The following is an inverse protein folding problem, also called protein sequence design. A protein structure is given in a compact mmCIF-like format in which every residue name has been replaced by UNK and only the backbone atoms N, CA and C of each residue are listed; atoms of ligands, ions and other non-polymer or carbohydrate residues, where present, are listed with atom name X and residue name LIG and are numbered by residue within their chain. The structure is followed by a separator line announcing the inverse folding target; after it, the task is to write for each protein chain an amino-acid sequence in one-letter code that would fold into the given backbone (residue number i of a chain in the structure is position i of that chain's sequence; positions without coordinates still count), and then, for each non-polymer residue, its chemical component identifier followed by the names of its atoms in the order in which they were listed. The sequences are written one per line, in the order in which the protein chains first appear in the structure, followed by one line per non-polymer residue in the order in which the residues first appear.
data_IF_194326704561
#
_entry.id   IF_194326704561
#
_cell.length_a   1.000
_cell.length_b   1.000
_cell.length_c   1.000
_cell.angle_alpha   90.00
_cell.angle_beta   90.00
_cell.angle_gamma   90.00
#
_symmetry.space_group_name_H-M   'P 1'
#
loop_
_entity.id
_entity.type
_entity.pdbx_description
1 polymer ?
#
# COMPACT_ATOMS: atom_id res chain seq x y z
N UNK A 1 37.67 -56.83 32.57
CA UNK A 1 36.39 -57.90 32.59
C UNK A 1 35.55 -57.59 33.44
N UNK A 2 34.22 -56.99 33.32
CA UNK A 2 33.25 -56.39 34.65
C UNK A 2 32.13 -55.90 33.61
N UNK A 3 30.48 -56.19 33.76
CA UNK A 3 29.94 -56.58 33.19
C UNK A 3 28.70 -55.29 32.59
N UNK A 4 28.40 -55.72 31.39
CA UNK A 4 27.43 -54.87 30.45
C UNK A 4 26.62 -55.07 31.40
N UNK A 5 25.69 -54.43 31.75
CA UNK A 5 23.96 -54.42 32.63
C UNK A 5 23.37 -53.35 31.53
N UNK A 6 22.21 -53.73 30.62
CA UNK A 6 21.19 -52.68 30.41
C UNK A 6 20.38 -52.43 31.49
N UNK A 7 19.69 -51.02 31.45
CA UNK A 7 18.45 -50.72 31.55
C UNK A 7 18.01 -49.69 31.47
N UNK A 8 16.95 -49.31 30.36
CA UNK A 8 15.94 -48.23 29.61
C UNK A 8 15.65 -47.26 30.12
N UNK A 9 15.94 -46.33 29.41
CA UNK A 9 14.23 -45.51 29.70
C UNK A 9 14.61 -44.03 30.37
N UNK A 10 15.39 -42.58 29.67
CA UNK A 10 13.76 -41.85 29.28
C UNK A 10 14.26 -40.64 28.43
N UNK A 11 13.47 -40.84 27.16
CA UNK A 11 12.83 -39.66 26.56
C UNK A 11 12.57 -38.41 27.26
N UNK A 12 12.98 -37.06 26.33
CA UNK A 12 12.45 -36.05 26.45
C UNK A 12 13.16 -34.90 26.37
N UNK A 13 13.88 -34.13 25.62
CA UNK A 13 14.65 -32.96 25.92
C UNK A 13 14.86 -32.30 24.43
N UNK A 14 14.07 -32.59 23.60
CA UNK A 14 14.18 -31.95 22.03
C UNK A 14 13.22 -31.91 21.10
N UNK A 15 12.02 -31.11 21.96
CA UNK A 15 11.35 -31.15 21.50
C UNK A 15 10.87 -29.86 22.24
N UNK A 16 11.19 -28.74 21.71
CA UNK A 16 11.02 -27.42 22.19
C UNK A 16 11.75 -26.56 22.37
N UNK A 17 12.16 -26.31 20.72
CA UNK A 17 12.70 -25.15 20.00
C UNK A 17 11.65 -24.86 19.02
N UNK A 18 10.73 -24.85 19.35
CA UNK A 18 9.53 -24.92 18.32
C UNK A 18 8.71 -23.08 19.30
N UNK A 19 9.50 -21.89 19.04
CA UNK A 19 8.83 -20.66 19.02
C UNK A 19 9.71 -19.87 19.43
N UNK A 20 8.69 -18.97 18.54
CA UNK A 20 8.92 -17.28 18.79
C UNK A 20 10.64 -16.65 17.82
N UNK A 21 10.48 -16.82 16.45
CA UNK A 21 11.11 -15.72 15.28
C UNK A 21 10.02 -15.71 15.06
N UNK A 22 9.57 -14.51 15.46
CA UNK A 22 8.37 -13.74 14.95
C UNK A 22 9.05 -12.80 13.64
N UNK A 23 9.02 -13.58 12.75
CA UNK A 23 8.95 -12.90 11.53
C UNK A 23 8.32 -12.05 11.48
N UNK A 24 8.72 -9.92 11.50
CA UNK A 24 8.05 -9.06 11.09
C UNK A 24 7.24 -9.30 9.69
N UNK A 25 5.65 -10.07 9.72
CA UNK A 25 5.54 -10.61 8.56
C UNK A 25 4.84 -9.24 7.94
N UNK A 26 5.02 -8.86 6.64
CA UNK A 26 3.89 -7.29 6.74
C UNK A 26 2.61 -8.14 5.54
N UNK A 27 1.44 -7.49 6.45
CA UNK A 27 0.31 -7.96 6.15
C UNK A 27 -0.35 -7.18 4.90
N UNK A 28 -1.23 -8.16 4.39
CA UNK A 28 -2.00 -7.69 2.88
C UNK A 28 -2.58 -6.23 3.05
N UNK A 29 -2.80 -5.57 4.38
CA UNK A 29 -3.34 -4.19 4.75
C UNK A 29 -2.27 -3.41 4.93
N UNK A 30 -0.85 -3.84 5.18
CA UNK A 30 0.16 -2.92 5.14
C UNK A 30 -0.04 -2.84 3.74
N UNK A 31 0.41 -3.74 3.20
CA UNK A 31 0.37 -3.63 2.19
C UNK A 31 -0.50 -2.89 1.20
N UNK A 32 -1.57 -2.54 0.94
CA UNK A 32 -2.86 -1.83 0.89
C UNK A 32 -2.58 -0.45 1.46
N UNK A 33 -2.11 -0.11 2.29
CA UNK A 33 -2.01 0.90 3.09
C UNK A 33 -0.91 2.17 2.21
N UNK A 34 0.28 0.98 1.98
CA UNK A 34 1.26 1.65 1.52
C UNK A 34 1.14 1.86 -0.24
N UNK A 35 0.30 1.28 -0.76
CA UNK A 35 -0.47 1.61 -2.20
C UNK A 35 -0.91 2.88 -1.83
N UNK A 36 -2.10 2.65 -1.26
CA UNK A 36 -2.80 3.93 -1.09
C UNK A 36 -2.28 5.12 -0.99
N UNK A 37 -1.04 5.26 -0.19
CA UNK A 37 -0.75 5.98 0.25
C UNK A 37 0.09 6.78 -1.26
N UNK A 38 0.67 6.03 -1.66
CA UNK A 38 1.78 6.03 -3.01
C UNK A 38 0.25 7.01 -3.89
N UNK A 39 -0.86 5.92 -4.31
CA UNK A 39 -2.16 6.95 -4.87
C UNK A 39 -2.28 8.07 -4.14
N UNK A 40 -2.39 8.38 -3.23
CA UNK A 40 -2.66 9.71 -2.88
C UNK A 40 -1.84 10.55 -2.96
N UNK A 41 -0.54 10.55 -2.99
CA UNK A 41 0.88 11.43 -3.46
C UNK A 41 0.24 11.87 -4.51
N UNK A 42 0.19 10.93 -6.15
CA UNK A 42 0.08 11.14 -6.86
C UNK A 42 -1.22 11.57 -7.15
N UNK A 43 -2.38 11.24 -6.71
CA UNK A 43 -3.42 12.46 -6.76
C UNK A 43 -3.20 13.70 -6.55
N UNK A 44 -2.60 14.09 -5.40
CA UNK A 44 -2.22 15.19 -4.73
C UNK A 44 -1.69 16.11 -6.02
N UNK A 45 -0.58 15.10 -6.49
CA UNK A 45 0.61 16.01 -7.17
C UNK A 45 -0.41 16.16 -8.86
N UNK A 46 -1.07 15.60 -9.05
CA UNK A 46 -2.33 16.02 -10.29
C UNK A 46 -3.43 17.23 -9.77
N UNK A 47 -3.74 17.03 -8.46
CA UNK A 47 -4.18 18.79 -7.99
C UNK A 47 -3.20 19.69 -7.82
N UNK A 48 -2.12 19.66 -8.05
CA UNK A 48 -1.02 20.88 -7.63
C UNK A 48 -1.10 21.21 -9.19
N UNK A 49 -0.53 19.96 -10.42
CA UNK A 49 -0.67 20.73 -11.76
C UNK A 49 -1.83 21.37 -11.99
N UNK A 50 -2.93 20.63 -11.58
CA UNK A 50 -4.50 21.37 -12.16
C UNK A 50 -4.36 22.89 -11.87
N UNK A 51 -4.13 22.92 -10.33
CA UNK A 51 -4.43 24.75 -9.96
C UNK A 51 -3.06 25.44 -10.33
N UNK A 52 -1.95 24.75 -11.00
CA UNK A 52 -1.00 25.89 -11.53
C UNK A 52 -1.49 25.97 -12.71
N UNK A 53 -1.73 25.09 -13.42
CA UNK A 53 -2.64 24.80 -15.08
C UNK A 53 -3.12 26.07 -14.90
N UNK A 54 -4.72 26.29 -13.95
CA UNK A 54 -5.35 27.27 -13.50
C UNK A 54 -4.30 28.34 -13.20
N UNK A 55 -3.99 28.59 -11.83
CA UNK A 55 -2.60 30.18 -12.37
C UNK A 55 -2.27 30.25 -13.35
N UNK A 56 -1.46 29.49 -14.26
CA UNK A 56 -1.24 29.91 -15.47
C UNK A 56 -2.14 30.82 -16.67
N UNK A 57 -3.29 29.81 -17.04
CA UNK A 57 -4.03 30.37 -17.48
C UNK A 57 -5.38 31.79 -17.35
N UNK A 58 -5.25 32.23 -16.00
CA UNK A 58 -4.86 33.64 -15.35
C UNK A 58 -3.61 34.36 -15.97
N UNK A 59 -2.55 33.90 -15.80
CA UNK A 59 -1.25 34.72 -16.07
C UNK A 59 -1.08 36.10 -17.32
N UNK A 60 -2.03 35.55 -18.27
CA UNK A 60 -1.93 37.06 -19.32
C UNK A 60 -1.96 37.88 -18.61
N UNK A 61 -2.38 39.03 -17.37
CA UNK A 61 -2.86 40.24 -17.00
C UNK A 61 -1.55 40.02 -15.68
N UNK A 62 -0.72 39.11 -15.30
CA UNK A 62 0.04 39.05 -14.43
C UNK A 62 1.68 39.42 -14.78
N UNK A 63 2.83 39.73 -13.17
CA UNK A 63 3.64 40.78 -13.80
C UNK A 63 4.37 39.76 -13.71
N UNK A 64 5.87 40.14 -14.43
CA UNK A 64 7.01 39.43 -14.20
C UNK A 64 7.72 38.34 -13.19
N UNK A 65 7.45 39.17 -12.18
CA UNK A 65 7.67 38.21 -11.27
C UNK A 65 6.72 37.19 -10.91
N UNK A 66 5.11 37.54 -10.86
CA UNK A 66 4.46 36.33 -10.13
C UNK A 66 4.47 35.13 -11.83
N UNK A 67 5.05 35.52 -12.84
CA UNK A 67 4.93 34.39 -14.12
C UNK A 67 6.41 33.54 -13.64
N UNK A 68 7.45 34.37 -13.11
CA UNK A 68 8.42 33.44 -12.97
C UNK A 68 8.11 32.73 -11.29
N UNK A 69 7.48 33.19 -10.44
CA UNK A 69 7.12 32.40 -9.24
C UNK A 69 6.43 31.24 -9.96
N UNK A 70 5.31 31.67 -10.82
CA UNK A 70 4.41 30.37 -11.05
C UNK A 70 5.36 29.15 -11.71
N UNK A 71 6.64 29.72 -12.91
CA UNK A 71 7.01 28.77 -13.18
C UNK A 71 8.07 27.92 -12.44
N UNK A 72 8.94 28.50 -10.95
CA UNK A 72 9.79 28.13 -9.95
C UNK A 72 8.47 26.56 -9.59
N UNK A 73 7.17 27.17 -9.26
CA UNK A 73 6.57 25.64 -8.79
C UNK A 73 6.58 24.68 -9.90
N UNK A 74 6.30 25.20 -10.89
CA UNK A 74 5.92 24.38 -12.06
C UNK A 74 7.18 23.08 -12.01
N UNK A 75 8.60 23.94 -11.69
CA UNK A 75 9.75 23.03 -11.18
C UNK A 75 9.97 22.39 -9.90
N UNK A 76 9.19 22.61 -9.74
CA UNK A 76 9.12 22.17 -8.27
C UNK A 76 8.10 20.79 -8.32
N UNK A 77 7.21 20.83 -9.24
CA UNK A 77 6.24 19.95 -9.14
C UNK A 77 6.69 18.99 -9.80
N UNK A 78 7.15 18.92 -11.46
CA UNK A 78 7.75 18.36 -11.69
C UNK A 78 8.54 17.36 -11.19
N UNK A 79 9.65 18.11 -9.95
CA UNK A 79 10.91 17.27 -9.29
C UNK A 79 9.73 16.42 -8.64
N UNK A 80 9.13 16.52 -8.01
CA UNK A 80 7.69 15.85 -7.04
C UNK A 80 7.29 14.71 -7.52
N UNK A 81 6.66 15.04 -9.10
CA UNK A 81 6.40 14.09 -9.66
C UNK A 81 7.60 12.65 -10.03
N UNK A 82 8.70 13.53 -10.63
CA UNK A 82 9.63 12.30 -10.69
C UNK A 82 10.00 11.46 -9.08
N UNK A 83 10.19 12.27 -8.24
CA UNK A 83 9.83 11.30 -6.72
C UNK A 83 8.79 10.71 -6.21
N UNK A 84 7.68 10.96 -6.38
CA UNK A 84 6.71 10.16 -6.70
C UNK A 84 6.96 8.18 -7.37
N UNK A 85 7.25 8.60 -8.45
CA UNK A 85 7.43 7.90 -9.65
C UNK A 85 8.71 6.76 -8.95
N UNK A 86 9.52 7.44 -8.42
CA UNK A 86 11.16 6.44 -8.22
C UNK A 86 10.81 5.72 -6.78
N UNK A 87 9.67 6.54 -5.89
CA UNK A 87 9.05 6.01 -5.17
C UNK A 87 8.37 4.87 -5.21
N UNK A 88 7.22 5.42 -6.16
CA UNK A 88 6.68 3.90 -6.46
C UNK A 88 7.18 2.68 -6.57
N UNK A 89 8.06 3.59 -7.52
CA UNK A 89 8.99 1.72 -8.47
C UNK A 89 10.03 1.48 -7.17
N UNK A 90 10.42 2.06 -6.38
CA UNK A 90 11.34 1.58 -5.06
C UNK A 90 10.58 1.14 -4.56
N UNK A 91 9.45 0.93 -4.05
CA UNK A 91 8.62 0.32 -2.93
C UNK A 91 8.40 -0.72 -3.86
N UNK A 92 7.42 -1.23 -4.76
CA UNK A 92 7.41 -2.08 -5.28
C UNK A 92 8.41 -2.97 -5.80
N UNK A 93 9.72 -2.97 -5.86
CA UNK A 93 10.64 -3.51 -5.64
C UNK A 93 10.82 -4.20 -4.32
N UNK A 94 10.60 -3.53 -3.69
CA UNK A 94 10.82 -4.42 -2.05
C UNK A 94 9.35 -4.69 -1.21
N UNK A 95 8.67 -4.53 -2.22
CA UNK A 95 7.54 -4.71 -1.02
C UNK A 95 6.70 -6.39 -1.45
N UNK A 96 6.48 -7.34 -0.47
CA UNK A 96 5.83 -8.56 -0.44
C UNK A 96 4.99 -8.56 -1.24
N UNK A 97 5.06 -9.42 -2.03
CA UNK A 97 4.20 -10.36 -2.94
C UNK A 97 2.53 -10.57 -2.47
N UNK A 98 1.10 -9.90 -2.53
CA UNK A 98 0.48 -10.51 -2.19
C UNK A 98 -0.18 -12.00 -2.17
N UNK A 99 -0.77 -12.73 -1.33
CA UNK A 99 -1.28 -13.96 -1.16
C UNK A 99 -2.13 -14.16 -2.57
N UNK A 100 -2.42 -14.74 -2.35
CA UNK A 100 -3.89 -15.26 -3.94
C UNK A 100 -4.54 -15.94 -2.56
N UNK A 101 -4.93 -15.75 -1.21
CA UNK A 101 -5.47 -16.38 -0.69
C UNK A 101 -6.85 -15.34 -0.36
N UNK A 102 -7.58 -16.07 0.18
CA UNK A 102 -9.20 -15.52 0.51
C UNK A 102 -9.02 -14.00 1.13
N UNK A 103 -9.59 -13.14 0.91
CA UNK A 103 -9.61 -12.27 1.75
C UNK A 103 -10.11 -12.43 3.37
N UNK A 104 -9.35 -11.49 4.05
CA UNK A 104 -9.97 -11.73 4.99
C UNK A 104 -11.03 -10.80 5.61
N UNK A 105 -11.60 -10.99 6.79
CA UNK A 105 -12.95 -10.05 7.31
C UNK A 105 -12.60 -9.12 7.84
N UNK A 106 -11.30 -8.70 8.23
CA UNK A 106 -10.94 -7.71 8.54
C UNK A 106 -10.55 -6.86 7.37
N UNK A 107 -9.85 -7.25 6.57
CA UNK A 107 -9.84 -6.65 4.95
C UNK A 107 -11.17 -6.28 4.58
N UNK A 108 -11.82 -6.85 4.26
CA UNK A 108 -13.01 -7.14 3.68
C UNK A 108 -14.33 -5.70 4.50
N UNK A 109 -13.94 -5.57 6.02
CA UNK A 109 -14.59 -4.40 6.18
C UNK A 109 -13.68 -2.84 5.79
N UNK A 110 -12.61 -3.21 5.89
CA UNK A 110 -11.68 -2.13 5.66
C UNK A 110 -12.11 -2.13 4.20
N UNK A 111 -12.17 -2.68 3.28
CA UNK A 111 -12.64 -2.37 2.07
C UNK A 111 -13.66 -1.87 1.62
N UNK A 112 -14.52 -1.78 2.32
CA UNK A 112 -15.87 -1.56 2.42
C UNK A 112 -16.18 -0.36 3.11
N UNK A 113 -15.48 -0.26 4.42
CA UNK A 113 -15.50 1.17 4.82
C UNK A 113 -14.72 2.51 3.90
N UNK A 114 -13.59 2.24 3.73
CA UNK A 114 -12.92 2.71 2.34
C UNK A 114 -13.60 3.02 1.25
N UNK A 115 -14.72 2.33 0.34
CA UNK A 115 -15.27 2.22 -0.46
C UNK A 115 -16.19 2.89 -0.05
N UNK A 116 -17.30 2.83 0.97
CA UNK A 116 -18.43 3.71 1.62
C UNK A 116 -17.93 5.29 1.76
N UNK A 117 -16.85 5.67 1.99
CA UNK A 117 -16.35 6.99 2.35
C UNK A 117 -15.54 7.69 0.66
N UNK A 118 -16.14 7.15 -0.32
CA UNK A 118 -15.96 7.64 -1.59
C UNK A 118 -14.53 8.22 -1.77
N UNK A 119 -13.54 7.85 -1.15
CA UNK A 119 -12.44 8.28 -1.85
C UNK A 119 -11.56 7.61 -2.39
N UNK A 120 -11.96 5.83 -2.88
CA UNK A 120 -11.36 5.36 -3.36
C UNK A 120 -12.59 4.22 -4.39
N UNK A 121 -12.68 4.15 -5.71
CA UNK A 121 -13.76 3.29 -6.38
C UNK A 121 -12.73 1.77 -6.41
N UNK A 122 -14.05 1.10 -6.96
CA UNK A 122 -13.55 -0.64 -6.88
C UNK A 122 -12.19 -1.07 -7.95
N UNK A 123 -11.40 -0.36 -8.33
CA UNK A 123 -10.17 -0.47 -9.20
C UNK A 123 -8.81 -0.08 -8.60
N UNK A 124 -9.22 1.25 -7.66
CA UNK A 124 -8.69 1.45 -7.06
C UNK A 124 -8.34 0.36 -5.62
N UNK A 125 -9.25 0.24 -4.97
CA UNK A 125 -8.98 -1.21 -4.34
C UNK A 125 -8.83 -2.05 -4.29
N UNK A 126 -8.75 -2.66 -5.75
CA UNK A 126 -8.63 -4.06 -5.75
C UNK A 126 -7.09 -3.87 -6.27
N UNK A 127 -6.54 -2.80 -7.04
CA UNK A 127 -4.79 -2.54 -7.57
C UNK A 127 -4.39 -2.21 -5.99
N UNK A 128 -4.95 -1.61 -4.24
CA UNK A 128 -4.74 -1.51 -3.71
C UNK A 128 -4.03 -3.13 -2.47
N UNK A 129 -5.48 -4.14 -2.65
CA UNK A 129 -5.24 -5.13 -2.01
C UNK A 129 -4.72 -6.46 -2.59
N UNK A 130 -3.94 -6.13 -4.01
CA UNK A 130 -3.73 -6.86 -4.99
C UNK A 130 -5.05 -8.23 -4.97
N UNK A 131 -5.93 -7.70 -5.46
CA UNK A 131 -6.85 -8.80 -6.05
C UNK A 131 -8.00 -8.25 -7.08
N UNK A 132 -9.01 -8.92 -7.67
CA UNK A 132 -9.64 -8.48 -8.93
C UNK A 132 -11.01 -7.26 -8.37
N UNK A 133 -11.09 -6.76 -9.70
CA UNK A 133 -11.79 -5.77 -9.21
C UNK A 133 -13.57 -6.35 -9.16
N UNK A 134 -14.01 -7.44 -9.87
CA UNK A 134 -14.81 -8.33 -9.41
C UNK A 134 -15.03 -8.68 -8.07
N UNK A 135 -14.09 -9.27 -7.47
CA UNK A 135 -13.67 -9.56 -6.03
C UNK A 135 -14.42 -8.45 -4.70
N UNK A 136 -13.77 -7.44 -5.35
CA UNK A 136 -13.71 -6.11 -4.09
C UNK A 136 -15.41 -6.26 -4.45
N UNK A 137 -15.88 -6.27 -5.95
CA UNK A 137 -17.52 -5.77 -6.21
C UNK A 137 -18.18 -7.04 -5.36
N UNK A 138 -18.05 -7.86 -5.04
CA UNK A 138 -18.58 -9.17 -4.07
C UNK A 138 -18.49 -8.74 -2.58
N UNK A 139 -17.29 -8.39 -2.15
CA UNK A 139 -17.13 -7.80 -1.01
C UNK A 139 -18.11 -6.80 -0.49
N UNK A 140 -18.32 -5.89 -1.48
CA UNK A 140 -19.20 -4.41 -1.07
C UNK A 140 -20.75 -5.21 -1.28
N UNK A 141 -21.28 -6.28 -2.02
CA UNK A 141 -22.26 -6.41 -2.11
C UNK A 141 -23.08 -7.10 -0.86
N UNK A 142 -21.98 -8.28 -0.44
CA UNK A 142 -22.24 -8.99 0.84
C UNK A 142 -22.10 -8.25 2.08
N UNK A 143 -21.64 -6.95 1.95
CA UNK A 143 -21.38 -6.02 2.98
C UNK A 143 -23.25 -5.13 3.01
N UNK A 144 -23.82 -4.85 1.81
CA UNK A 144 -24.93 -4.61 1.98
C UNK A 144 -26.49 -5.29 2.17
N UNK A 145 -26.30 -6.61 2.24
CA UNK A 145 -27.16 -7.62 2.53
C UNK A 145 -27.65 -8.16 3.82
#
# INVERSE_FOLDING_TARGET
MVDFTKNTNNTSDTQQVQEQKQQQCFTRSDVATTRRAVQDLKGQSEKLKSSLSQSLSTADNTSMDEFQAIWSKREKLNQVNIQVKELEQSINEIMPSLSKTKLSDEEKNEITGLYNSKLYNQTQLADQYGVSQPTIGDVIKKSKS
#
